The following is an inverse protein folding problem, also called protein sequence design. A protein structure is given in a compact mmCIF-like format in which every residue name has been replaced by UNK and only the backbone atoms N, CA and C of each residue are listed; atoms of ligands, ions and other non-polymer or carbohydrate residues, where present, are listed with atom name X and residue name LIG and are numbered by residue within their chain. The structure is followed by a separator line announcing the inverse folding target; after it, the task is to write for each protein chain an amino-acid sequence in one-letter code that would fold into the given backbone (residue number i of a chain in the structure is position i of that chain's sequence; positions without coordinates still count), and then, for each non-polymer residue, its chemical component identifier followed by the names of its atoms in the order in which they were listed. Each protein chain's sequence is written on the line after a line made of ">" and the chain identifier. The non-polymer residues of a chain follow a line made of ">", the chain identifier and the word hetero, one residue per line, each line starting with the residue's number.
data_IF_054528081194
#
_entry.id   IF_054528081194
#
_cell.length_a   1.000
_cell.length_b   1.000
_cell.length_c   1.000
_cell.angle_alpha   90.00
_cell.angle_beta   90.00
_cell.angle_gamma   90.00
#
_symmetry.space_group_name_H-M   'P 1'
#
loop_
_entity.id
_entity.type
_entity.pdbx_description
1 polymer ?
#
# COMPACT_ATOMS: atom_id res chain seq x y z
N UNK A 1 2.17 -24.73 -0.31
CA UNK A 1 1.76 -24.18 -1.02
C UNK A 1 2.36 -22.46 -0.85
N UNK A 2 3.09 -21.74 -1.18
CA UNK A 2 4.00 -21.04 -1.08
C UNK A 2 3.60 -19.88 -0.14
N UNK A 3 4.25 -19.56 0.88
CA UNK A 3 3.43 -19.11 1.97
C UNK A 3 3.42 -17.51 1.56
N UNK A 4 4.16 -16.87 0.70
CA UNK A 4 4.14 -16.05 -0.55
C UNK A 4 3.13 -15.23 -0.77
N UNK A 5 2.61 -16.42 -1.47
CA UNK A 5 0.83 -16.39 -2.50
C UNK A 5 -0.23 -16.03 -1.43
N UNK A 6 -0.09 -16.86 -0.15
CA UNK A 6 -1.47 -16.75 0.46
C UNK A 6 -1.35 -15.20 1.15
N UNK A 7 0.07 -14.80 2.07
CA UNK A 7 0.31 -13.68 2.50
C UNK A 7 0.75 -12.16 1.97
N UNK A 8 1.12 -12.26 1.39
CA UNK A 8 1.69 -11.19 0.16
C UNK A 8 0.57 -10.76 -1.16
N UNK A 9 0.28 -11.25 -2.15
CA UNK A 9 -0.34 -11.37 -3.37
C UNK A 9 -1.61 -10.87 -3.37
N UNK A 10 -2.45 -11.19 -1.87
CA UNK A 10 -3.51 -10.73 -2.20
C UNK A 10 -3.77 -9.18 -1.58
N UNK A 11 -3.08 -8.44 -0.81
CA UNK A 11 -2.31 -7.46 -0.66
C UNK A 11 -2.20 -6.60 -1.85
N UNK A 12 -1.14 -7.07 -2.52
CA UNK A 12 -0.20 -6.55 -3.81
C UNK A 12 -1.34 -6.56 -4.79
N UNK A 13 -2.37 -7.46 -4.88
CA UNK A 13 -3.64 -7.37 -6.18
C UNK A 13 -4.67 -6.12 -5.69
N UNK A 14 -4.87 -6.04 -4.36
CA UNK A 14 -5.91 -5.40 -3.70
C UNK A 14 -4.91 -3.91 -3.94
N UNK A 15 -4.08 -3.07 -3.64
CA UNK A 15 -3.37 -2.14 -3.90
C UNK A 15 -3.71 -1.47 -5.21
N UNK A 16 -2.87 -2.79 -6.20
CA UNK A 16 -3.13 -2.16 -7.59
C UNK A 16 -5.01 -1.96 -8.00
N UNK A 17 -5.55 -3.08 -7.89
CA UNK A 17 -6.71 -2.83 -8.21
C UNK A 17 -7.42 -1.22 -7.60
N UNK A 18 -7.20 -1.19 -6.64
CA UNK A 18 -7.47 0.38 -5.82
C UNK A 18 -7.10 1.61 -6.83
N UNK A 19 -5.95 1.42 -6.68
CA UNK A 19 -5.26 2.81 -7.66
C UNK A 19 -6.31 2.86 -9.00
N UNK A 20 -6.84 1.36 -9.85
CA UNK A 20 -6.40 1.22 -10.96
C UNK A 20 -5.23 1.30 -12.14
N UNK A 21 -4.40 0.73 -11.13
CA UNK A 21 -2.86 1.07 -11.66
C UNK A 21 -2.49 -1.06 -13.03
N UNK A 22 -3.13 -0.39 -14.04
CA UNK A 22 -2.93 -0.84 -15.20
C UNK A 22 -1.44 -1.01 -15.90
N UNK A 23 -0.85 0.46 -15.28
CA UNK A 23 0.37 0.97 -15.98
C UNK A 23 0.83 1.49 -14.98
N UNK A 24 2.20 1.89 -15.39
CA UNK A 24 3.04 2.83 -14.09
C UNK A 24 2.96 4.10 -15.51
N UNK A 25 3.13 5.05 -14.70
CA UNK A 25 3.48 6.36 -14.93
C UNK A 25 4.74 6.88 -15.34
N UNK A 26 5.46 6.30 -14.88
CA UNK A 26 6.67 6.45 -15.09
C UNK A 26 7.51 5.72 -15.47
N UNK A 27 8.68 6.00 -16.20
CA UNK A 27 10.15 5.32 -16.45
C UNK A 27 11.08 5.04 -16.08
N UNK A 28 12.08 3.82 -16.11
CA UNK A 28 13.08 3.46 -15.35
C UNK A 28 12.36 3.35 -14.11
N UNK A 29 13.25 2.35 -13.62
CA UNK A 29 13.55 1.34 -12.01
C UNK A 29 12.74 2.46 -10.90
N UNK A 30 13.72 3.36 -10.45
CA UNK A 30 14.21 4.50 -9.45
C UNK A 30 12.54 4.75 -9.52
N UNK A 31 11.75 5.32 -10.86
CA UNK A 31 10.83 6.08 -10.63
C UNK A 31 9.31 5.23 -10.50
N UNK A 32 9.85 4.19 -11.21
CA UNK A 32 8.60 3.20 -11.23
C UNK A 32 8.70 2.80 -9.54
N UNK A 33 9.57 2.29 -8.87
CA UNK A 33 9.94 2.40 -7.50
C UNK A 33 9.39 3.31 -6.12
N UNK A 34 9.43 4.45 -6.85
CA UNK A 34 8.73 5.85 -6.35
C UNK A 34 7.25 5.87 -6.53
N UNK A 35 7.01 5.70 -7.22
CA UNK A 35 5.26 5.70 -7.98
C UNK A 35 4.47 4.51 -6.93
N UNK A 36 5.13 3.25 -6.56
CA UNK A 36 5.01 2.16 -6.41
C UNK A 36 4.58 2.39 -4.77
N UNK A 37 5.81 3.08 -4.24
CA UNK A 37 6.07 3.04 -2.99
C UNK A 37 4.92 4.24 -2.44
N UNK A 38 4.72 5.35 -3.07
CA UNK A 38 3.86 6.35 -3.15
C UNK A 38 2.68 5.93 -2.90
N UNK A 39 1.80 4.66 -4.21
CA UNK A 39 0.78 4.28 -3.75
C UNK A 39 0.49 2.98 -2.40
N UNK A 40 1.46 1.86 -2.34
CA UNK A 40 1.88 1.07 -0.59
C UNK A 40 1.55 2.19 0.20
N UNK A 41 1.70 3.33 0.28
CA UNK A 41 2.19 4.73 1.61
C UNK A 41 0.71 4.91 1.42
N UNK A 42 -0.39 5.05 0.87
CA UNK A 42 -1.18 5.69 0.98
C UNK A 42 -2.41 4.62 1.20
N UNK A 43 -2.26 3.69 0.19
CA UNK A 43 -2.75 2.21 0.70
C UNK A 43 -3.31 1.95 2.38
N UNK A 44 -1.59 1.93 3.06
CA UNK A 44 -1.22 1.40 4.36
C UNK A 44 -1.56 2.47 5.36
N UNK A 45 -1.56 3.49 5.24
CA UNK A 45 -2.53 4.61 5.55
C UNK A 45 -4.06 4.55 5.98
N UNK A 46 -4.85 4.28 4.80
CA UNK A 46 -6.06 3.95 5.16
C UNK A 46 -6.43 2.98 5.36
N UNK A 47 -5.51 1.55 5.54
CA UNK A 47 -6.12 0.63 5.95
C UNK A 47 -5.54 0.81 7.47
N UNK A 48 -4.52 1.74 7.85
CA UNK A 48 -4.36 2.02 9.61
C UNK A 48 -6.04 2.65 10.00
N UNK A 49 -5.98 3.76 9.29
CA UNK A 49 -7.38 4.55 9.78
C UNK A 49 -8.40 3.65 9.86
N UNK A 50 -8.42 2.62 8.88
CA UNK A 50 -9.86 1.39 9.10
C UNK A 50 -9.39 0.30 10.02
N UNK A 51 -8.22 -0.17 10.76
CA UNK A 51 -8.09 -1.56 11.78
C UNK A 51 -8.17 -0.41 13.16
N UNK A 52 -7.54 1.12 12.92
CA UNK A 52 -7.22 1.36 14.43
C UNK A 52 -7.79 2.79 15.18
N UNK A 53 -8.56 3.35 13.66
CA UNK A 53 -9.17 4.20 13.91
C UNK A 53 -8.83 5.60 13.71
N UNK A 54 -8.92 7.21 13.52
CA UNK A 54 -8.29 8.39 13.59
C UNK A 54 -7.64 8.92 14.90
N UNK A 55 -8.52 8.24 16.13
CA UNK A 55 -8.11 8.55 17.02
C UNK A 55 -6.73 7.47 17.64
N UNK A 56 -6.59 6.05 17.60
CA UNK A 56 -5.62 5.24 17.79
C UNK A 56 -4.57 5.86 16.86
N UNK A 57 -4.56 6.01 15.62
CA UNK A 57 -2.98 6.63 14.57
C UNK A 57 -2.53 7.64 15.07
N UNK A 58 -3.61 8.42 15.72
CA UNK A 58 -2.66 10.03 16.22
C UNK A 58 -2.31 9.54 17.70
N UNK A 59 -2.28 9.03 18.20
CA UNK A 59 -2.03 8.48 19.86
C UNK A 59 -0.68 7.43 19.24
N UNK A 60 -0.24 6.73 18.24
CA UNK A 60 0.43 6.24 17.65
C UNK A 60 1.49 6.83 16.84
N UNK A 61 1.52 7.63 16.36
CA UNK A 61 2.27 8.32 15.52
C UNK A 61 2.68 9.61 16.58
N UNK A 62 1.95 9.86 17.40
CA UNK A 62 2.41 10.59 18.80
C UNK A 62 3.37 10.82 19.60
N UNK A 63 3.67 8.80 19.82
CA UNK A 63 4.37 8.06 20.83
C UNK A 63 5.95 8.77 20.11
#
# INVERSE_FOLDING_TARGET
>A
MDLRRESVEHPFGSIKQWMGQRTFLTRRLENVRCEFSLTALAYNIRRALTLVGMVGLMRAISA
#
